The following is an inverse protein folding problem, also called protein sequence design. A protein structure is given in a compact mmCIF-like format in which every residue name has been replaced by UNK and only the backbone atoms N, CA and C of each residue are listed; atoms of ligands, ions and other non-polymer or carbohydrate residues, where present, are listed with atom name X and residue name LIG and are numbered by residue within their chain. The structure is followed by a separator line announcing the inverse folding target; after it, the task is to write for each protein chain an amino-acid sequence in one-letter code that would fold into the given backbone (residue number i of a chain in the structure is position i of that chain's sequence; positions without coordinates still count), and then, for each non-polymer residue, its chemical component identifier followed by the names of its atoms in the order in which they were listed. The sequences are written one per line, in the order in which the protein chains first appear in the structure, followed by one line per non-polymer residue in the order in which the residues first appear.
data_IF_213560985840
#
_entry.id   IF_213560985840
#
_cell.length_a   1.000
_cell.length_b   1.000
_cell.length_c   1.000
_cell.angle_alpha   90.00
_cell.angle_beta   90.00
_cell.angle_gamma   90.00
#
_symmetry.space_group_name_H-M   'P 1'
#
loop_
_entity.id
_entity.type
_entity.pdbx_description
1 polymer ?
#
# COMPACT_ATOMS: atom_id res chain seq x y z
N UNK A 1 5.18 -15.64 1.97
CA UNK A 1 4.28 -16.19 1.04
C UNK A 1 3.28 -15.65 1.16
N UNK A 2 2.45 -15.59 0.28
CA UNK A 2 0.35 -14.76 0.42
C UNK A 2 0.29 -14.37 -0.96
N UNK A 3 -0.72 -13.83 -1.61
CA UNK A 3 -1.32 -12.89 -2.58
C UNK A 3 -0.02 -12.18 -2.60
N UNK A 4 0.18 -11.63 -4.12
CA UNK A 4 1.36 -10.74 -4.31
C UNK A 4 2.79 -10.76 -3.76
N UNK A 5 3.28 -12.33 -3.35
CA UNK A 5 4.24 -12.32 -2.73
C UNK A 5 5.47 -12.14 -3.77
N UNK A 6 5.25 -12.80 -5.41
CA UNK A 6 6.03 -13.09 -6.40
C UNK A 6 6.50 -11.68 -7.20
N UNK A 7 5.68 -10.49 -6.93
CA UNK A 7 5.96 -9.40 -7.06
C UNK A 7 7.59 -8.70 -6.61
N UNK A 8 7.35 -9.11 -4.86
CA UNK A 8 8.83 -8.74 -4.56
C UNK A 8 10.02 -10.00 -5.09
N UNK A 9 10.49 -9.81 -6.21
CA UNK A 9 11.47 -10.48 -7.11
C UNK A 9 12.75 -9.60 -7.03
N UNK A 10 13.65 -10.17 -7.20
CA UNK A 10 15.23 -9.11 -7.81
C UNK A 10 15.24 -8.22 -6.76
N UNK A 11 16.38 -7.04 -7.52
CA UNK A 11 16.77 -6.10 -6.30
C UNK A 11 15.95 -4.83 -6.52
N UNK A 12 14.84 -4.40 -5.52
CA UNK A 12 14.28 -3.05 -5.70
C UNK A 12 14.29 -2.09 -4.41
N UNK A 13 13.85 -1.08 -4.78
CA UNK A 13 14.10 -0.19 -3.85
C UNK A 13 13.05 -0.09 -2.55
N UNK A 14 13.50 0.07 -1.71
CA UNK A 14 12.78 0.17 -0.20
C UNK A 14 11.17 0.78 -0.03
N UNK A 15 11.38 1.99 -1.00
CA UNK A 15 10.10 3.06 -0.91
C UNK A 15 8.83 2.00 -1.47
N UNK A 16 9.36 1.22 -2.83
CA UNK A 16 8.76 0.21 -3.71
C UNK A 16 8.54 -0.87 -2.73
N UNK A 17 8.62 -1.18 -1.48
CA UNK A 17 8.00 -2.58 -0.97
C UNK A 17 6.18 -1.80 -0.67
N UNK A 18 6.07 -0.64 -0.26
CA UNK A 18 4.55 -0.16 0.14
C UNK A 18 3.54 -0.37 -0.86
N UNK A 19 4.55 0.11 -1.72
CA UNK A 19 3.45 0.08 -3.11
C UNK A 19 3.10 -1.45 -3.96
N UNK A 20 3.98 -2.64 -3.70
CA UNK A 20 4.19 -3.60 -3.66
C UNK A 20 2.72 -4.35 -2.62
N UNK A 21 2.82 -3.77 -1.77
CA UNK A 21 1.95 -4.69 -0.76
C UNK A 21 0.64 -4.12 -0.65
N UNK A 22 0.33 -2.83 -1.09
CA UNK A 22 -0.80 -2.22 -1.38
C UNK A 22 -1.76 -2.70 -2.57
N UNK A 23 -0.67 -3.06 -3.94
CA UNK A 23 -1.00 -3.30 -4.82
C UNK A 23 -1.93 -4.80 -4.58
N UNK A 24 -1.32 -5.89 -3.60
CA UNK A 24 -2.07 -6.71 -3.59
C UNK A 24 -3.00 -6.65 -2.55
N UNK A 25 -2.97 -6.21 -2.32
CA UNK A 25 -4.31 -5.85 -0.50
C UNK A 25 -5.25 -4.63 -1.12
N UNK A 26 -6.15 -4.85 -2.03
CA UNK A 26 -7.42 -3.97 -2.45
C UNK A 26 -8.54 -3.80 -1.72
N UNK A 27 -8.72 -4.04 -0.63
CA UNK A 27 -9.29 -3.65 0.95
C UNK A 27 -8.44 -3.05 1.72
N UNK A 28 -7.36 -3.12 2.20
CA UNK A 28 -6.68 -2.31 2.02
C UNK A 28 -6.34 -0.24 1.98
N UNK A 29 -5.76 -0.75 0.60
CA UNK A 29 -5.88 0.57 -0.84
C UNK A 29 -7.56 0.95 -0.46
N UNK A 30 -8.11 0.63 -0.43
CA UNK A 30 -9.65 1.19 -0.60
C UNK A 30 -9.97 1.98 0.73
N UNK A 31 -9.67 1.65 2.12
CA UNK A 31 -9.42 1.97 3.49
C UNK A 31 -8.13 2.95 3.29
N UNK A 32 -7.31 3.08 3.00
CA UNK A 32 -6.41 4.19 2.58
C UNK A 32 -7.02 4.75 1.82
N UNK A 33 -7.13 5.43 0.11
CA UNK A 33 -8.03 5.87 -0.67
C UNK A 33 -9.17 6.63 0.48
N UNK A 34 -9.70 5.83 1.32
CA UNK A 34 -10.89 7.06 1.89
C UNK A 34 -10.28 7.60 3.08
N UNK A 35 -9.29 7.77 3.65
CA UNK A 35 -8.07 8.22 3.86
C UNK A 35 -7.70 10.02 3.66
N UNK A 36 -7.73 9.61 2.40
CA UNK A 36 -7.41 10.80 1.25
C UNK A 36 -5.91 10.71 1.31
N UNK A 37 -5.10 9.77 1.24
CA UNK A 37 -3.76 9.30 1.38
C UNK A 37 -3.04 8.81 -0.05
N UNK A 38 -4.18 8.88 -1.06
CA UNK A 38 -4.11 8.37 -2.29
C UNK A 38 -4.05 9.59 -3.37
N UNK A 39 -3.68 9.21 -4.50
CA UNK A 39 -3.57 10.43 -5.48
C UNK A 39 -4.60 10.12 -6.42
N UNK A 40 -4.70 11.11 -7.29
CA UNK A 40 -5.86 11.45 -8.34
C UNK A 40 -6.11 10.39 -9.04
N UNK A 41 -4.89 8.87 -9.32
CA UNK A 41 -5.25 8.11 -10.06
C UNK A 41 -5.70 6.79 -9.24
N UNK A 42 -5.74 6.97 -7.70
CA UNK A 42 -6.58 5.78 -6.69
C UNK A 42 -5.38 5.18 -5.80
N UNK A 43 -4.07 5.86 -6.25
CA UNK A 43 -2.40 4.59 -5.99
C UNK A 43 -2.35 5.54 -4.41
N UNK A 44 -1.91 4.81 -3.56
CA UNK A 44 -1.50 4.96 -2.18
C UNK A 44 0.07 5.77 -2.36
N UNK A 45 0.34 6.92 -2.27
CA UNK A 45 1.46 7.80 -1.79
C UNK A 45 2.09 8.79 -1.07
N UNK A 46 1.13 8.53 0.30
CA UNK A 46 1.33 8.82 1.77
C UNK A 46 1.19 8.21 2.99
N UNK A 47 2.64 8.38 3.75
CA UNK A 47 2.76 7.25 4.60
C UNK A 47 2.03 7.28 5.64
N UNK A 48 0.14 6.56 6.10
CA UNK A 48 -0.35 6.65 7.11
C UNK A 48 0.39 6.43 8.35
N UNK A 49 -0.28 7.38 9.11
CA UNK A 49 0.08 7.16 10.43
C UNK A 49 -0.96 5.76 11.19
N UNK A 50 -0.33 5.06 11.96
CA UNK A 50 -0.74 3.88 12.53
C UNK A 50 -2.00 4.12 13.17
N UNK A 51 -1.79 5.47 14.33
CA UNK A 51 -2.56 6.04 15.55
C UNK A 51 -3.83 6.38 14.56
N UNK A 52 -4.43 6.34 13.47
CA UNK A 52 -5.19 6.73 13.05
C UNK A 52 -6.37 5.50 12.59
N UNK A 53 -5.36 4.25 12.00
CA UNK A 53 -6.12 2.81 12.22
C UNK A 53 -6.12 2.05 12.98
N UNK A 54 -5.99 2.61 14.26
CA UNK A 54 -6.64 1.54 15.61
C UNK A 54 -7.88 1.83 15.97
N UNK A 55 -8.46 0.51 16.28
CA UNK A 55 -9.87 0.21 17.19
C UNK A 55 -10.03 1.32 18.67
#
# INVERSE_FOLDING_TARGET
RGPGADAVRGSIEQNAIFHLLVQATPKLRERLCAQQLCNADGVPVTLPKPEEFRR
#
